data_IF_794962504890
#
_entry.id   IF_794962504890
#
_cell.length_a   1.000
_cell.length_b   1.000
_cell.length_c   1.000
_cell.angle_alpha   90.00
_cell.angle_beta   90.00
_cell.angle_gamma   90.00
#
_symmetry.space_group_name_H-M   'P 1'
#
loop_
_entity.id
_entity.type
_entity.pdbx_description
1 polymer ?
#
# COMPACT_ATOMS: atom_id res chain seq x y z
N UNK A 1 15.15 8.78 7.69
CA UNK A 1 15.04 7.67 8.22
C UNK A 1 13.53 7.05 7.92
N UNK A 2 13.78 5.80 7.10
CA UNK A 2 12.92 5.20 6.34
C UNK A 2 11.83 4.70 7.75
N UNK A 3 10.70 4.78 7.80
CA UNK A 3 10.34 4.03 9.13
C UNK A 3 10.04 2.72 9.36
N UNK A 4 10.52 2.00 10.18
CA UNK A 4 10.93 0.49 10.35
C UNK A 4 8.89 0.15 10.32
N UNK A 5 8.55 0.34 10.61
CA UNK A 5 7.04 -0.34 9.85
C UNK A 5 6.69 -0.71 8.55
N UNK A 6 7.51 0.62 7.61
CA UNK A 6 7.39 0.37 5.98
C UNK A 6 8.40 -0.77 5.95
N UNK A 7 9.47 -1.52 6.45
CA UNK A 7 9.96 -2.75 6.35
C UNK A 7 9.11 -3.71 6.79
N UNK A 8 8.94 -3.56 7.56
CA UNK A 8 7.44 -5.19 8.11
C UNK A 8 6.32 -5.24 7.23
N UNK A 9 5.94 -4.56 6.54
CA UNK A 9 5.12 -4.29 5.83
C UNK A 9 5.18 -5.45 4.48
N UNK A 10 6.39 -5.54 3.90
CA UNK A 10 6.56 -6.35 2.89
C UNK A 10 7.43 -7.62 3.38
N UNK A 11 7.60 -7.99 4.23
CA UNK A 11 8.58 -9.00 4.78
C UNK A 11 7.62 -10.02 4.37
N UNK A 12 6.11 -10.39 4.64
CA UNK A 12 5.44 -11.41 4.24
C UNK A 12 5.94 -11.99 3.14
N UNK A 13 6.23 -11.30 2.19
CA UNK A 13 6.61 -11.61 0.52
C UNK A 13 8.19 -11.75 0.48
N UNK A 14 8.89 -11.46 1.39
CA UNK A 14 10.10 -11.83 1.08
C UNK A 14 10.49 -13.01 2.28
N UNK A 15 9.75 -13.10 3.31
CA UNK A 15 10.15 -14.20 3.62
C UNK A 15 9.14 -15.83 3.19
N UNK A 16 8.62 -15.15 1.71
CA UNK A 16 7.39 -16.16 0.78
C UNK A 16 6.85 -16.70 1.75
N UNK A 17 6.00 -16.21 2.76
CA UNK A 17 4.91 -16.17 3.97
C UNK A 17 3.81 -16.59 2.62
N UNK A 18 3.88 -15.53 1.69
CA UNK A 18 2.54 -14.78 0.66
C UNK A 18 3.35 -14.73 -0.57
N UNK A 19 2.41 -15.63 -1.62
CA UNK A 19 2.90 -15.13 -3.06
C UNK A 19 3.24 -13.75 -3.57
N UNK A 20 4.23 -13.44 -4.20
CA UNK A 20 4.32 -12.03 -5.25
C UNK A 20 3.17 -11.50 -5.40
N UNK A 21 2.40 -10.42 -5.68
CA UNK A 21 0.96 -10.15 -6.73
C UNK A 21 1.62 -10.49 -8.51
N UNK A 22 0.95 -11.12 -9.25
CA UNK A 22 0.93 -11.18 -10.33
C UNK A 22 1.21 -9.70 -10.73
N UNK A 23 2.12 -9.72 -11.98
CA UNK A 23 2.37 -8.11 -12.76
C UNK A 23 1.15 -7.19 -13.19
N UNK A 24 0.44 -8.19 -13.40
CA UNK A 24 -0.74 -7.40 -13.91
C UNK A 24 -1.91 -6.84 -12.34
N UNK A 25 -1.81 -7.70 -11.04
CA UNK A 25 -2.26 -7.84 -9.94
C UNK A 25 -2.68 -6.29 -9.35
N UNK A 26 -4.20 -5.28 -9.10
CA UNK A 26 -3.97 -4.27 -8.79
C UNK A 26 -3.87 -4.05 -7.37
N UNK A 27 -2.79 -3.82 -6.74
CA UNK A 27 -2.58 -4.03 -5.22
C UNK A 27 -2.89 -2.22 -5.01
N UNK A 28 -3.67 -2.12 -3.66
CA UNK A 28 -4.46 -1.00 -3.23
C UNK A 28 -2.84 -0.80 -1.89
N UNK A 29 -3.15 0.53 -2.02
CA UNK A 29 -1.65 0.54 -0.32
C UNK A 29 -2.27 1.84 0.02
N UNK A 30 -3.02 1.94 1.26
CA UNK A 30 -3.71 2.62 2.37
C UNK A 30 -2.44 3.00 3.05
N UNK A 31 -2.27 4.79 3.29
CA UNK A 31 -1.12 5.04 4.07
C UNK A 31 0.56 5.26 3.26
N UNK A 32 0.51 5.05 2.54
CA UNK A 32 1.42 4.74 2.09
C UNK A 32 2.48 6.31 2.54
N UNK A 33 4.00 6.12 2.66
CA UNK A 33 4.63 6.92 3.40
C UNK A 33 6.08 6.89 2.56
N UNK A 34 6.57 7.51 1.70
CA UNK A 34 7.77 7.83 1.05
C UNK A 34 9.39 6.62 2.11
N UNK A 35 9.60 6.05 0.81
CA UNK A 35 10.96 5.62 1.16
C UNK A 35 10.94 4.07 1.58
N UNK A 36 9.64 3.48 1.22
CA UNK A 36 9.65 2.05 1.34
C UNK A 36 10.51 1.41 0.02
N UNK A 37 10.76 0.08 0.20
CA UNK A 37 11.38 -0.19 -1.17
C UNK A 37 9.98 -1.77 -1.20
N UNK A 38 10.28 -1.90 -2.53
CA UNK A 38 9.67 -3.55 -2.97
C UNK A 38 10.20 -4.59 -2.93
N UNK A 39 9.65 -5.54 -2.72
CA UNK A 39 10.48 -7.10 -2.40
C UNK A 39 11.29 -6.86 -3.92
N UNK A 40 12.35 -8.26 -4.20
CA UNK A 40 12.41 -8.27 -5.59
C UNK A 40 11.29 -9.02 -6.00
N UNK A 41 11.10 -8.94 -7.35
CA UNK A 41 9.89 -9.88 -8.04
C UNK A 41 8.46 -9.21 -7.75
N UNK A 42 8.62 -8.20 -7.24
CA UNK A 42 7.28 -7.52 -6.65
C UNK A 42 6.83 -6.58 -8.13
N UNK A 43 6.39 -7.00 -9.02
CA UNK A 43 6.54 -6.43 -10.28
C UNK A 43 4.63 -5.48 -10.58
N UNK A 44 3.89 -6.29 -9.59
CA UNK A 44 2.83 -5.29 -9.59
C UNK A 44 2.86 -3.83 -9.34
N UNK A 45 2.14 -2.97 -10.26
CA UNK A 45 2.49 -1.09 -9.94
C UNK A 45 1.59 -1.31 -8.68
N UNK A 46 1.59 -0.61 -7.33
CA UNK A 46 0.91 -0.66 -6.26
C UNK A 46 0.16 0.98 -6.96
N UNK A 47 -1.60 1.33 -5.83
CA UNK A 47 -1.95 2.40 -6.26
C UNK A 47 -1.87 2.98 -4.86
N UNK A 48 -1.31 4.01 -4.88
CA UNK A 48 -0.91 4.51 -3.51
C UNK A 48 -1.73 5.47 -2.79
N UNK A 49 -2.01 5.89 -1.79
CA UNK A 49 -3.14 6.53 -1.34
C UNK A 49 -2.83 7.41 0.03
N UNK A 50 -2.33 8.90 -0.12
CA UNK A 50 -1.84 9.55 0.10
C UNK A 50 -2.57 10.63 0.25
N UNK A 51 -3.05 11.17 1.35
CA UNK A 51 -3.58 12.76 2.09
C UNK A 51 -2.70 13.60 2.25
N UNK A 52 -1.56 13.23 3.31
CA UNK A 52 -0.44 14.27 3.48
C UNK A 52 0.13 14.55 1.94
N UNK A 53 0.43 16.33 1.97
CA UNK A 53 0.78 16.86 1.06
C UNK A 53 2.53 16.67 0.53
N UNK A 54 3.37 16.88 1.74
CA UNK A 54 4.84 16.06 1.97
C UNK A 54 5.13 15.04 1.19
N UNK A 55 4.52 13.90 1.56
CA UNK A 55 4.18 12.88 1.51
C UNK A 55 3.94 12.61 -0.25
N UNK A 56 2.64 12.51 -0.35
CA UNK A 56 2.47 12.94 -1.52
C UNK A 56 3.25 12.86 -2.65
N UNK A 57 3.56 14.10 -2.73
CA UNK A 57 4.77 14.76 -3.75
C UNK A 57 5.78 13.97 -3.86
N UNK A 58 6.34 13.77 -2.68
CA UNK A 58 7.78 12.35 -2.48
C UNK A 58 7.20 11.27 -3.17
N UNK A 59 6.51 10.51 -3.08
CA UNK A 59 5.93 9.41 -4.09
C UNK A 59 5.66 9.67 -5.52
N UNK A 60 5.15 10.71 -5.80
CA UNK A 60 4.67 11.03 -6.78
C UNK A 60 5.82 10.93 -7.86
N UNK A 61 6.81 12.26 -7.31
CA UNK A 61 8.29 12.24 -7.54
C UNK A 61 9.41 11.12 -7.56
N UNK A 62 8.76 10.01 -6.89
CA UNK A 62 9.20 8.58 -7.09
C UNK A 62 9.00 7.74 -8.01
N UNK A 63 7.80 8.21 -8.85
CA UNK A 63 7.48 7.32 -9.77
C UNK A 63 6.28 6.94 -9.80
N UNK A 64 5.47 6.80 -8.73
CA UNK A 64 4.42 6.07 -8.11
C UNK A 64 3.12 6.49 -8.87
N UNK A 65 1.97 6.18 -9.06
CA UNK A 65 0.37 6.42 -9.10
C UNK A 65 0.18 6.97 -7.64
N UNK A 66 -0.14 8.05 -7.50
CA UNK A 66 -0.95 8.31 -5.92
C UNK A 66 -2.07 9.29 -5.87
N UNK A 67 -2.72 9.28 -5.16
CA UNK A 67 -4.13 9.45 -5.40
C UNK A 67 -4.51 10.22 -3.56
N UNK A 68 -4.47 11.08 -3.46
CA UNK A 68 -5.03 11.82 -2.04
C UNK A 68 -6.27 10.99 -1.17
N UNK A 69 -7.32 10.42 -2.41
CA UNK A 69 -7.99 9.68 -1.47
C UNK A 69 -8.26 8.54 -2.31
N UNK A 70 -8.44 7.04 -1.48
CA UNK A 70 -8.94 5.66 -2.48
C UNK A 70 -9.58 5.64 -4.07
N UNK A 71 -9.33 5.62 -4.98
CA UNK A 71 -10.48 5.41 -5.97
C UNK A 71 -10.82 4.26 -6.95
N UNK A 72 -11.51 3.76 -7.08
CA UNK A 72 -11.99 2.55 -7.72
C UNK A 72 -12.19 1.31 -6.81
N UNK A 73 -12.40 -0.27 -7.05
CA UNK A 73 -12.91 -1.60 -6.33
C UNK A 73 -12.20 -2.10 -7.32
N UNK A 74 -12.22 -3.13 -6.51
CA UNK A 74 -12.10 -4.88 -7.27
C UNK A 74 -10.56 -4.99 -7.46
N UNK A 75 -9.58 -4.71 -6.27
CA UNK A 75 -8.15 -4.42 -6.03
C UNK A 75 -8.03 -6.01 -5.74
N UNK A 76 -6.73 -6.63 -6.29
CA UNK A 76 -6.54 -7.63 -5.82
C UNK A 76 -5.64 -8.38 -4.58
N UNK A 77 -5.57 -7.22 -4.06
CA UNK A 77 -5.03 -6.83 -2.63
C UNK A 77 -4.78 -5.66 -2.14
N UNK A 78 -4.49 -4.87 -0.82
CA UNK A 78 -4.45 -4.24 -0.14
C UNK A 78 -2.97 -3.96 1.11
N UNK A 79 -2.49 -3.36 0.56
CA UNK A 79 -1.33 -3.29 2.14
C UNK A 79 -1.96 -1.81 2.55
N UNK A 80 -2.12 -2.15 4.01
CA UNK A 80 -2.31 -0.71 5.13
C UNK A 80 -1.36 -0.52 6.10
N UNK A 81 -0.71 0.79 6.37
CA UNK A 81 0.03 0.87 7.41
C UNK A 81 -0.60 1.59 8.46
N UNK A 82 -0.83 0.43 9.60
CA UNK A 82 -1.14 0.76 11.14
C UNK A 82 -0.26 2.42 11.40
N UNK A 83 -0.90 3.59 11.80
CA UNK A 83 -0.35 4.78 12.34
C UNK A 83 -0.56 4.62 13.95
N UNK A 84 -0.51 5.71 14.24
CA UNK A 84 -0.22 5.88 15.89
C UNK A 84 -1.72 6.26 16.28
N UNK A 85 -2.60 6.47 14.76
CA UNK A 85 -4.11 6.86 15.36
C UNK A 85 -5.06 5.92 15.09
N UNK A 86 -5.61 4.79 16.36
CA UNK A 86 -6.69 3.95 16.22
C UNK A 86 -7.69 4.09 15.35
N UNK A 87 -8.42 5.04 15.54
CA UNK A 87 -9.56 5.46 14.64
C UNK A 87 -9.43 5.77 13.02
N UNK A 88 -8.54 6.36 12.69
CA UNK A 88 -7.82 6.88 11.15
C UNK A 88 -7.60 4.86 10.78
N UNK A 89 -6.52 3.90 11.57
CA UNK A 89 -6.31 2.58 11.24
C UNK A 89 -7.67 1.90 10.76
N UNK A 90 -8.65 2.02 11.58
CA UNK A 90 -10.00 1.26 11.13
C UNK A 90 -10.92 1.38 10.29
N UNK A 91 -10.47 3.12 10.12
CA UNK A 91 -10.97 3.58 8.64
C UNK A 91 -10.11 3.03 6.80
N UNK A 92 -8.84 2.84 7.79
CA UNK A 92 -7.92 2.19 6.42
C UNK A 92 -8.78 0.61 6.48
N UNK A 93 -8.39 -0.16 7.07
CA UNK A 93 -8.96 -1.13 7.43
C UNK A 93 -10.39 -1.80 6.64
N UNK A 94 -11.73 -0.65 7.31
CA UNK A 94 -12.73 -0.80 5.94
C UNK A 94 -12.27 -0.33 4.83
N UNK A 95 -11.49 0.26 4.68
CA UNK A 95 -11.45 0.88 3.07
C UNK A 95 -10.76 0.33 2.12
N UNK A 96 -10.00 -0.70 2.69
CA UNK A 96 -9.40 -2.01 2.42
C UNK A 96 -10.68 -3.01 2.20
N UNK A 97 -11.10 -3.22 2.83
CA UNK A 97 -12.28 -4.43 2.67
C UNK A 97 -13.28 -4.06 1.58
N UNK A 98 -13.56 -3.16 1.70
CA UNK A 98 -14.36 -2.31 0.60
C UNK A 98 -14.07 -2.45 -0.43
N UNK A 99 -12.72 -2.07 -1.03
CA UNK A 99 -12.09 -2.15 -2.53
C UNK A 99 -11.20 -3.03 -2.61
N UNK A 100 -11.04 -4.58 -2.11
CA UNK A 100 -10.84 -5.65 -2.43
C UNK A 100 -11.62 -6.44 -3.42
N UNK A 101 -11.56 -7.38 -3.95
CA UNK A 101 -12.00 -8.22 -4.47
C UNK A 101 -12.20 -9.11 -3.47
N UNK A 102 -13.51 -10.04 -3.92
CA UNK A 102 -13.64 -11.33 -3.07
C UNK A 102 -12.13 -12.08 -3.16
N UNK A 103 -11.86 -12.99 -2.16
CA UNK A 103 -10.85 -13.72 -1.94
C UNK A 103 -9.04 -12.89 -2.47
N UNK A 104 -9.14 -11.44 -2.20
CA UNK A 104 -8.53 -10.72 -1.94
C UNK A 104 -7.57 -10.27 -0.80
#
# INVERSE_FOLDING_TARGET
MTSEPLKTLFHPFEAEALPLPRKDARVLFLGAEPGFRLPDGFDATPHLVQGFRPHFRALQSSGYTVTPRAEGYGFDAALVIAGRHRGQNELRIAEAIERVAPEG
#
